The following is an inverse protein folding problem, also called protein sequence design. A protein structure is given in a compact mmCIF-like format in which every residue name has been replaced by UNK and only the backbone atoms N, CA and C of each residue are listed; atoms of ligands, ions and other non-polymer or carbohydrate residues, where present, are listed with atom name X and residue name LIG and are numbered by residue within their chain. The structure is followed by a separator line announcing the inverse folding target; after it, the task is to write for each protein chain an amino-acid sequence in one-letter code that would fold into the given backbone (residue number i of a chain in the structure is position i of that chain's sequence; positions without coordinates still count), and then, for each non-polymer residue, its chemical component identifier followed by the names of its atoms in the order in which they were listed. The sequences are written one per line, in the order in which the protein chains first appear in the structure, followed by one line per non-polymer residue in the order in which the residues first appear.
data_IF_303924056696
#
_entry.id   IF_303924056696
#
_cell.length_a   1.000
_cell.length_b   1.000
_cell.length_c   1.000
_cell.angle_alpha   90.00
_cell.angle_beta   90.00
_cell.angle_gamma   90.00
#
_symmetry.space_group_name_H-M   'P 1'
#
loop_
_entity.id
_entity.type
_entity.pdbx_description
1 polymer ?
#
# COMPACT_ATOMS: atom_id res chain seq x y z
N UNK A 1 -19.96 43.17 3.16
CA UNK A 1 -20.27 41.46 2.88
C UNK A 1 -18.21 41.05 3.00
N UNK A 2 -18.07 39.94 3.83
CA UNK A 2 -17.31 39.37 4.76
C UNK A 2 -17.58 37.99 4.19
N UNK A 3 -16.90 37.94 3.27
CA UNK A 3 -16.69 36.15 2.89
C UNK A 3 -15.93 35.53 3.58
N UNK A 4 -16.76 34.10 4.79
CA UNK A 4 -15.44 34.06 5.30
C UNK A 4 -15.30 32.55 4.63
N UNK A 5 -14.02 32.29 4.23
CA UNK A 5 -13.50 31.24 3.88
C UNK A 5 -13.59 29.99 5.09
N UNK A 6 -13.75 29.40 5.30
CA UNK A 6 -13.62 27.70 6.31
C UNK A 6 -12.58 27.26 5.45
N UNK A 7 -11.28 26.90 6.16
CA UNK A 7 -10.60 26.06 5.56
C UNK A 7 -11.29 24.43 6.43
N UNK A 8 -11.12 23.60 5.66
CA UNK A 8 -11.78 22.25 5.44
C UNK A 8 -11.24 21.10 5.81
N UNK A 9 -9.91 21.15 6.04
CA UNK A 9 -8.97 19.87 6.20
C UNK A 9 -8.43 20.14 7.56
N UNK A 10 -9.04 19.46 9.04
CA UNK A 10 -7.94 19.63 9.99
C UNK A 10 -6.53 18.70 10.01
N UNK A 11 -7.21 17.84 9.49
CA UNK A 11 -6.69 15.95 9.82
C UNK A 11 -5.53 15.67 8.50
N UNK A 12 -5.28 16.75 7.67
CA UNK A 12 -4.52 16.32 6.35
C UNK A 12 -3.24 15.26 6.85
N UNK A 13 -3.19 14.34 7.03
CA UNK A 13 -1.98 13.21 6.78
C UNK A 13 -1.78 12.30 5.75
N UNK A 14 -1.79 13.23 4.90
CA UNK A 14 -1.54 12.45 3.37
C UNK A 14 -0.67 11.44 3.20
N UNK A 15 -1.05 10.25 3.68
CA UNK A 15 -0.65 9.03 2.71
C UNK A 15 -1.08 8.81 1.50
N UNK A 16 -1.73 9.51 1.00
CA UNK A 16 -2.83 9.40 -0.19
C UNK A 16 -4.04 8.56 0.42
N UNK A 17 -4.86 9.14 1.40
CA UNK A 17 -5.76 8.24 2.13
C UNK A 17 -5.47 7.01 2.51
N UNK A 18 -4.32 6.53 2.84
CA UNK A 18 -3.98 5.19 3.75
C UNK A 18 -3.67 5.78 4.98
N UNK A 19 -3.75 4.61 5.98
CA UNK A 19 -3.58 5.18 7.33
C UNK A 19 -1.99 5.44 7.72
N UNK A 20 -1.11 5.12 7.31
CA UNK A 20 0.03 5.51 7.44
C UNK A 20 1.42 5.86 6.41
N UNK A 21 2.60 5.75 6.65
CA UNK A 21 3.76 6.03 5.65
C UNK A 21 4.18 4.51 4.98
N UNK A 22 3.79 3.53 6.18
CA UNK A 22 4.80 1.99 5.71
C UNK A 22 3.26 1.32 4.77
N UNK A 23 2.36 1.58 5.24
CA UNK A 23 0.59 1.23 4.16
C UNK A 23 0.66 1.28 2.90
N UNK A 24 1.41 3.04 2.82
CA UNK A 24 0.91 3.58 0.98
C UNK A 24 2.43 3.46 0.48
N UNK A 25 3.41 3.12 0.97
CA UNK A 25 4.55 3.26 0.72
C UNK A 25 4.65 1.79 -0.31
N UNK A 26 3.88 0.96 0.30
CA UNK A 26 4.01 -0.57 -0.30
C UNK A 26 3.03 -0.87 -1.44
N UNK A 27 1.89 0.11 -0.94
CA UNK A 27 0.45 0.17 -2.22
C UNK A 27 1.40 0.90 -3.23
N UNK A 28 1.90 1.79 -3.00
CA UNK A 28 2.51 2.92 -4.34
C UNK A 28 3.55 1.67 -4.84
N UNK A 29 4.18 0.85 -4.76
CA UNK A 29 5.18 -0.11 -5.46
C UNK A 29 4.37 -1.14 -5.90
N UNK A 30 3.04 -1.93 -4.88
CA UNK A 30 2.57 -2.95 -5.72
C UNK A 30 1.74 -2.04 -6.72
N UNK A 31 0.81 -1.25 -6.90
CA UNK A 31 0.05 -0.40 -8.06
C UNK A 31 1.32 0.15 -8.87
N UNK A 32 2.40 0.73 -8.83
CA UNK A 32 2.95 1.18 -10.16
C UNK A 32 4.36 0.48 -10.54
N UNK A 33 4.80 -1.01 -9.88
CA UNK A 33 5.47 -2.25 -10.12
C UNK A 33 4.40 -2.81 -11.24
N UNK A 34 4.94 -2.73 -12.48
CA UNK A 34 4.42 -3.78 -13.49
C UNK A 34 4.99 -5.31 -13.23
N UNK A 35 6.10 -5.44 -12.59
CA UNK A 35 6.28 -6.87 -12.78
C UNK A 35 5.31 -7.53 -11.28
N UNK A 36 5.50 -6.83 -10.05
CA UNK A 36 4.30 -7.13 -9.00
C UNK A 36 3.41 -7.07 -9.48
N UNK A 37 2.54 -6.52 -10.39
CA UNK A 37 0.59 -6.06 -10.86
C UNK A 37 0.90 -8.06 -12.04
N UNK A 38 2.10 -7.81 -12.67
CA UNK A 38 2.26 -9.47 -13.74
C UNK A 38 2.09 -10.72 -12.51
N UNK A 39 2.91 -10.36 -11.67
CA UNK A 39 3.20 -11.44 -10.43
C UNK A 39 1.85 -11.82 -10.25
N UNK A 40 1.10 -10.54 -9.69
CA UNK A 40 -0.48 -10.94 -8.89
C UNK A 40 -1.37 -11.74 -9.40
N UNK A 41 -1.25 -10.83 -11.07
CA UNK A 41 -2.25 -11.27 -12.28
C UNK A 41 -1.89 -12.98 -12.27
N UNK A 42 -0.63 -12.93 -13.27
CA UNK A 42 -0.02 -14.57 -13.62
C UNK A 42 -0.29 -15.80 -12.60
N UNK A 43 -0.28 -15.62 -11.10
CA UNK A 43 -0.50 -16.76 -10.28
C UNK A 43 -1.45 -16.17 -9.54
N UNK A 44 -2.60 -15.44 -9.39
CA UNK A 44 -3.57 -15.02 -9.02
C UNK A 44 -3.86 -15.18 -7.84
N UNK A 45 -3.05 -13.85 -6.94
CA UNK A 45 -1.95 -13.49 -5.89
C UNK A 45 -3.84 -12.57 -5.08
N UNK A 46 -4.54 -13.58 -3.98
CA UNK A 46 -5.82 -13.57 -3.86
C UNK A 46 -5.46 -12.21 -2.44
N UNK A 47 -4.53 -12.34 -1.91
CA UNK A 47 -4.43 -11.13 -0.65
C UNK A 47 -2.24 -10.81 -0.64
N UNK A 48 -2.48 -10.31 0.40
CA UNK A 48 -0.96 -9.32 1.03
C UNK A 48 -0.14 -10.54 1.50
N UNK A 49 -0.72 -11.74 2.33
CA UNK A 49 0.13 -12.66 2.75
C UNK A 49 0.33 -13.47 2.13
N UNK A 50 -0.04 -13.80 0.83
CA UNK A 50 0.34 -14.66 -0.36
C UNK A 50 1.57 -13.48 -0.73
N UNK A 51 1.55 -12.40 -1.48
CA UNK A 51 2.24 -11.99 -2.20
C UNK A 51 3.70 -11.48 -1.46
N UNK A 52 3.25 -11.53 0.36
CA UNK A 52 4.34 -11.61 1.27
C UNK A 52 5.23 -12.83 1.13
N UNK A 53 4.56 -14.06 0.69
CA UNK A 53 5.22 -15.37 0.51
C UNK A 53 5.88 -15.54 -0.31
N UNK A 54 5.80 -14.57 -1.94
CA UNK A 54 5.95 -14.66 -2.95
C UNK A 54 7.55 -13.91 -3.42
N UNK A 55 7.35 -12.61 -2.34
CA UNK A 55 8.56 -11.90 -1.98
C UNK A 55 9.59 -12.52 -1.34
N UNK A 56 8.98 -13.29 -0.40
CA UNK A 56 9.83 -13.80 0.61
C UNK A 56 10.77 -14.69 -0.21
N UNK A 57 10.48 -15.57 -1.37
CA UNK A 57 10.87 -16.31 -2.23
C UNK A 57 12.15 -16.05 -3.60
N UNK A 58 11.59 -14.53 -3.72
CA UNK A 58 12.30 -13.86 -4.75
C UNK A 58 13.26 -13.21 -3.42
N UNK A 59 13.34 -13.38 -2.76
CA UNK A 59 14.39 -12.53 -1.91
C UNK A 59 14.15 -11.39 -1.90
N UNK A 60 13.10 -10.48 -1.99
CA UNK A 60 13.18 -9.18 -1.87
C UNK A 60 12.52 -8.76 -0.44
N UNK A 61 13.14 -8.12 0.71
CA UNK A 61 12.73 -7.71 1.92
C UNK A 61 12.18 -6.23 2.13
N UNK A 62 12.24 -5.20 1.32
CA UNK A 62 12.26 -4.10 1.27
C UNK A 62 11.54 -3.17 0.01
N UNK A 63 10.61 -2.54 0.12
CA UNK A 63 11.04 -1.56 -1.50
C UNK A 63 11.68 -0.80 -1.16
N UNK A 64 11.94 -0.35 -2.30
CA UNK A 64 12.98 0.66 -3.04
C UNK A 64 12.78 1.82 -1.77
N UNK A 65 12.01 2.61 -1.21
CA UNK A 65 12.22 3.57 -0.14
C UNK A 65 12.77 2.58 1.44
N UNK A 66 12.92 1.80 0.93
CA UNK A 66 13.63 1.07 2.29
C UNK A 66 12.38 0.72 3.56
N UNK A 67 11.23 0.37 3.24
CA UNK A 67 10.06 -0.31 3.99
C UNK A 67 10.35 -1.58 3.76
N UNK A 68 10.50 -2.43 5.33
CA UNK A 68 10.06 -3.75 4.85
C UNK A 68 8.70 -4.27 4.20
N UNK A 69 8.13 -5.02 3.36
CA UNK A 69 7.31 -5.98 2.71
C UNK A 69 6.50 -6.08 4.53
N UNK A 70 7.33 -6.72 5.41
CA UNK A 70 6.43 -7.67 6.41
C UNK A 70 6.54 -6.79 7.91
N UNK A 71 7.12 -5.02 7.62
CA UNK A 71 6.97 -3.90 8.68
C UNK A 71 5.72 -4.28 9.67
N UNK A 72 5.89 -4.29 10.61
CA UNK A 72 4.47 -4.65 11.85
C UNK A 72 3.48 -3.52 11.36
N UNK A 73 4.31 -1.98 10.95
CA UNK A 73 3.27 -0.81 11.13
C UNK A 73 2.06 -0.80 9.66
N UNK A 74 2.62 -1.59 9.07
CA UNK A 74 1.67 -2.29 7.78
C UNK A 74 0.00 -2.64 8.09
N UNK A 75 -0.67 -2.05 7.33
CA UNK A 75 -1.96 -2.48 7.76
C UNK A 75 -2.47 -3.24 6.61
N UNK A 76 -2.10 -4.15 6.73
CA UNK A 76 -2.36 -5.44 5.56
C UNK A 76 -3.85 -5.50 5.57
N UNK A 77 -4.83 -5.31 6.67
CA UNK A 77 -6.36 -5.54 6.57
C UNK A 77 -6.67 -4.59 5.34
N UNK A 78 -6.37 -3.77 5.62
CA UNK A 78 -6.60 -2.05 4.59
C UNK A 78 -6.35 -3.00 3.37
N UNK A 79 -5.12 -3.17 3.19
CA UNK A 79 -3.96 -2.82 1.71
C UNK A 79 -5.18 -4.62 1.11
N UNK A 80 -5.49 -5.50 1.52
CA UNK A 80 -6.38 -6.22 1.28
C UNK A 80 -7.52 -5.98 0.67
N UNK A 81 -8.52 -4.84 1.63
CA UNK A 81 -9.96 -4.59 1.58
C UNK A 81 -9.79 -3.43 0.33
N UNK A 82 -8.52 -2.79 -0.30
CA UNK A 82 -8.63 -2.36 -0.65
C UNK A 82 -8.09 -2.33 -2.28
N UNK A 83 -7.00 -3.48 -2.31
CA UNK A 83 -5.88 -3.82 -3.57
C UNK A 83 -6.26 -4.87 -3.81
N UNK A 84 -6.98 -5.88 -2.78
CA UNK A 84 -7.14 -7.24 -3.20
C UNK A 84 -8.77 -7.66 -3.46
N UNK A 85 -9.77 -6.71 -3.13
CA UNK A 85 -11.12 -6.77 -3.16
C UNK A 85 -11.29 -6.72 -4.42
N UNK A 86 -11.31 -7.85 -5.02
CA UNK A 86 -12.03 -8.15 -6.92
C UNK A 86 -13.12 -9.57 -6.35
#
# INVERSE_FOLDING_TARGET
MTVTTYQTNLTDRTYNGWTNYETWNIVLWIENDESIQNFIQDNDVCCYEELLEAFYEFGTKETPDGVKWDDPKVNRAEINGDVFDF
#
